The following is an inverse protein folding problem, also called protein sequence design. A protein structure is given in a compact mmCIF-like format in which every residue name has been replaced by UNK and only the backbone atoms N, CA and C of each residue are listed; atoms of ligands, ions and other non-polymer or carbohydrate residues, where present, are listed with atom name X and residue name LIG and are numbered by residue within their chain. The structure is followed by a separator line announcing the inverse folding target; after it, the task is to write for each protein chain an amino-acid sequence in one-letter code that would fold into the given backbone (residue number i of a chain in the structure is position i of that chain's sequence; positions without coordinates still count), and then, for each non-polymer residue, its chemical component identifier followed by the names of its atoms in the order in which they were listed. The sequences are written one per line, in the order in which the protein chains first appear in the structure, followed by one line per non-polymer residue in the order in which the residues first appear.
data_IF_732522886741
#
_entry.id   IF_732522886741
#
_cell.length_a   1.000
_cell.length_b   1.000
_cell.length_c   1.000
_cell.angle_alpha   90.00
_cell.angle_beta   90.00
_cell.angle_gamma   90.00
#
_symmetry.space_group_name_H-M   'P 1'
#
loop_
_entity.id
_entity.type
_entity.pdbx_description
1 polymer ?
#
# COMPACT_ATOMS: atom_id res chain seq x y z
N UNK A 1 49.94 9.72 40.18
CA UNK A 1 49.26 9.40 38.88
C UNK A 1 48.25 9.61 38.83
N UNK A 2 47.26 10.22 38.91
CA UNK A 2 45.68 10.07 39.16
C UNK A 2 45.58 9.97 38.10
N UNK A 3 44.58 9.10 37.42
CA UNK A 3 43.75 8.49 36.13
C UNK A 3 42.16 9.66 36.54
N UNK A 4 42.44 10.46 35.55
CA UNK A 4 40.77 11.90 35.58
C UNK A 4 39.75 10.56 35.07
N UNK A 5 38.81 10.78 36.37
CA UNK A 5 37.30 10.04 36.68
C UNK A 5 36.65 10.66 35.15
N UNK A 6 36.55 10.34 33.81
CA UNK A 6 35.54 11.09 33.29
C UNK A 6 34.42 10.80 33.70
N UNK A 7 34.05 11.90 34.29
CA UNK A 7 32.54 12.04 34.62
C UNK A 7 31.43 11.82 33.96
N UNK A 8 30.65 10.60 33.86
CA UNK A 8 29.97 10.54 32.50
C UNK A 8 28.50 11.32 32.93
N UNK A 9 28.75 12.53 32.14
CA UNK A 9 27.71 13.18 32.62
C UNK A 9 26.81 12.95 31.86
N UNK A 10 25.32 12.74 32.77
CA UNK A 10 23.86 12.31 32.97
C UNK A 10 23.57 12.86 31.41
N UNK A 11 22.88 12.49 30.54
CA UNK A 11 22.40 12.84 28.99
C UNK A 11 21.13 13.27 29.45
N UNK A 12 21.51 14.88 28.86
CA UNK A 12 20.40 15.72 29.26
C UNK A 12 19.14 15.02 28.06
N UNK A 13 18.24 14.51 28.39
CA UNK A 13 16.95 14.39 27.91
C UNK A 13 16.29 15.53 27.08
N UNK A 14 16.17 16.63 27.29
CA UNK A 14 15.55 18.32 27.53
C UNK A 14 16.23 18.14 26.06
N UNK A 15 17.70 18.32 26.33
CA UNK A 15 18.20 19.02 25.04
C UNK A 15 18.28 17.95 24.00
N UNK A 16 18.31 16.92 24.28
CA UNK A 16 18.37 15.48 22.99
C UNK A 16 16.69 15.93 22.48
N UNK A 17 15.75 16.03 23.19
CA UNK A 17 14.52 16.05 22.46
C UNK A 17 14.55 17.50 21.38
N UNK A 18 14.72 18.37 21.79
CA UNK A 18 15.08 19.96 20.99
C UNK A 18 15.65 19.64 20.09
N UNK A 19 16.87 19.31 20.44
CA UNK A 19 17.78 18.77 18.86
C UNK A 19 16.97 17.15 17.91
N UNK A 20 16.94 16.92 18.24
CA UNK A 20 15.74 16.03 17.44
C UNK A 20 14.78 16.49 16.64
N UNK A 21 13.50 17.54 17.26
CA UNK A 21 12.96 18.02 16.69
C UNK A 21 13.30 19.29 15.77
N UNK A 22 14.92 19.81 15.91
CA UNK A 22 15.32 20.78 14.60
C UNK A 22 15.85 19.84 13.82
N UNK A 23 16.46 18.64 14.10
CA UNK A 23 17.48 18.04 12.77
C UNK A 23 16.47 17.27 12.20
N UNK A 24 15.33 16.97 12.71
CA UNK A 24 14.81 15.47 12.20
C UNK A 24 14.40 15.97 11.03
N UNK A 25 13.24 17.01 11.03
CA UNK A 25 12.26 17.70 9.85
C UNK A 25 13.56 18.06 8.04
N UNK A 26 15.28 18.74 9.07
CA UNK A 26 15.92 19.06 7.55
C UNK A 26 16.58 17.21 6.94
N UNK A 27 16.40 16.13 7.89
CA UNK A 27 16.65 15.04 6.88
C UNK A 27 15.41 14.64 5.89
N UNK A 28 14.28 15.07 5.60
CA UNK A 28 13.29 14.79 4.98
C UNK A 28 13.44 14.44 3.28
N UNK A 29 13.94 15.48 3.18
CA UNK A 29 14.88 15.58 1.57
C UNK A 29 15.58 14.15 1.60
N UNK A 30 16.24 13.72 2.23
CA UNK A 30 17.40 12.89 2.49
C UNK A 30 16.84 11.72 2.30
N UNK A 31 15.82 11.25 3.34
CA UNK A 31 14.84 10.05 3.21
C UNK A 31 14.12 10.27 2.02
N UNK A 32 13.04 10.95 1.12
CA UNK A 32 12.65 10.82 0.36
C UNK A 32 13.83 10.70 -0.58
N UNK A 33 14.89 11.35 -1.29
CA UNK A 33 16.20 10.65 -2.13
C UNK A 33 16.03 9.25 -2.12
N UNK A 34 16.33 8.86 -1.06
CA UNK A 34 16.66 7.31 -0.75
C UNK A 34 15.19 6.69 -1.03
N UNK A 35 13.85 6.84 -0.23
CA UNK A 35 13.39 6.26 -0.66
C UNK A 35 12.52 5.96 -2.26
N UNK A 36 12.64 6.85 -2.99
CA UNK A 36 12.94 6.87 -4.34
C UNK A 36 13.57 6.04 -5.24
N UNK A 37 14.99 6.11 -4.89
CA UNK A 37 16.39 5.58 -5.27
C UNK A 37 15.82 3.60 -5.07
N UNK A 38 15.18 3.63 -3.87
CA UNK A 38 14.62 1.87 -2.94
C UNK A 38 13.68 1.89 -3.68
N UNK A 39 12.60 2.00 -5.34
CA UNK A 39 11.44 1.93 -4.96
C UNK A 39 11.34 0.75 -5.84
N UNK A 40 12.04 0.70 -6.55
CA UNK A 40 12.32 -0.74 -7.65
C UNK A 40 12.61 -1.81 -6.84
N UNK A 41 13.80 -1.69 -5.90
CA UNK A 41 14.03 -3.02 -5.36
C UNK A 41 13.01 -3.37 -4.00
N UNK A 42 12.44 -2.28 -3.78
CA UNK A 42 11.47 -2.70 -2.70
C UNK A 42 10.14 -3.65 -3.29
N UNK A 43 9.59 -2.99 -4.65
CA UNK A 43 8.63 -3.47 -5.38
C UNK A 43 9.15 -5.00 -6.04
N UNK A 44 10.10 -5.52 -6.44
CA UNK A 44 10.09 -6.77 -6.28
C UNK A 44 10.72 -7.48 -5.35
N UNK A 45 11.09 -7.25 -4.42
CA UNK A 45 11.18 -7.75 -3.06
C UNK A 45 9.71 -8.19 -2.69
N UNK A 46 9.05 -7.52 -2.33
CA UNK A 46 7.85 -7.01 -1.44
C UNK A 46 6.67 -7.55 -2.12
N UNK A 47 6.44 -8.27 -3.65
CA UNK A 47 5.65 -9.19 -4.56
C UNK A 47 5.92 -10.72 -4.25
N UNK A 48 7.33 -10.86 -4.17
CA UNK A 48 7.95 -11.74 -3.93
C UNK A 48 6.90 -13.02 -2.86
N UNK A 49 7.01 -14.64 -3.63
CA UNK A 49 6.23 -15.38 -2.75
C UNK A 49 6.91 -15.70 -1.62
N UNK A 50 8.35 -15.45 -1.15
CA UNK A 50 8.79 -15.27 0.06
C UNK A 50 8.33 -14.34 0.93
N UNK A 51 8.14 -12.62 0.65
CA UNK A 51 7.60 -12.47 1.08
C UNK A 51 6.23 -12.43 1.88
N UNK A 52 5.27 -13.40 0.88
CA UNK A 52 4.59 -13.42 1.08
C UNK A 52 3.95 -14.08 2.51
N UNK A 53 5.10 -15.60 2.74
CA UNK A 53 5.33 -15.89 3.76
C UNK A 53 6.00 -15.85 5.00
N UNK A 54 6.32 -14.65 4.83
CA UNK A 54 7.21 -13.97 5.92
C UNK A 54 6.00 -13.30 6.41
N UNK A 55 5.23 -12.25 5.85
CA UNK A 55 3.74 -11.94 6.41
C UNK A 55 3.08 -12.50 7.13
N UNK A 56 2.21 -14.06 6.72
CA UNK A 56 1.75 -14.82 7.14
C UNK A 56 2.75 -14.91 8.71
N UNK A 57 3.96 -15.56 8.33
CA UNK A 57 4.45 -16.36 9.62
C UNK A 57 4.28 -14.87 10.89
N UNK A 58 4.57 -13.53 10.34
CA UNK A 58 4.87 -12.40 11.08
C UNK A 58 3.67 -12.34 11.87
N UNK A 59 2.32 -12.57 11.00
CA UNK A 59 0.94 -12.16 11.34
C UNK A 59 0.55 -12.86 12.99
N UNK A 60 0.61 -14.80 12.24
CA UNK A 60 0.51 -15.19 13.80
C UNK A 60 1.52 -15.04 14.52
N UNK A 61 3.09 -14.85 14.58
CA UNK A 61 3.64 -14.69 15.78
C UNK A 61 3.20 -13.19 16.52
N UNK A 62 2.59 -12.10 15.70
CA UNK A 62 1.78 -10.97 16.64
C UNK A 62 0.75 -11.26 17.16
N UNK A 63 -0.02 -11.78 16.38
CA UNK A 63 -1.02 -12.78 17.45
C UNK A 63 -1.32 -13.52 18.58
N UNK A 64 0.09 -14.36 19.00
CA UNK A 64 0.58 -15.58 19.44
C UNK A 64 0.86 -14.51 21.25
N UNK A 65 1.73 -13.64 20.51
CA UNK A 65 2.19 -12.53 21.45
C UNK A 65 1.39 -11.25 21.66
N UNK A 66 0.00 -11.16 21.10
CA UNK A 66 -0.92 -10.39 21.82
C UNK A 66 -0.37 -8.44 20.94
N UNK A 67 0.56 -8.38 20.52
CA UNK A 67 1.06 -7.54 20.19
C UNK A 67 0.33 -6.28 20.33
N UNK A 68 -1.01 -6.48 19.44
CA UNK A 68 -1.76 -5.23 19.70
C UNK A 68 -2.26 -4.80 20.63
N UNK A 69 -2.69 -5.87 21.81
CA UNK A 69 -2.93 -5.53 23.23
C UNK A 69 -1.77 -5.06 23.74
N UNK A 70 -0.73 -5.29 24.01
CA UNK A 70 0.84 -4.54 24.66
C UNK A 70 0.95 -3.19 23.72
N UNK A 71 0.77 -3.49 22.82
CA UNK A 71 0.57 -1.38 21.89
C UNK A 71 -0.13 -0.85 22.90
N UNK A 72 -1.56 -0.86 22.81
CA UNK A 72 -2.63 -0.70 22.92
C UNK A 72 -2.65 -0.04 24.67
N UNK A 73 -1.47 -0.73 25.63
CA UNK A 73 -1.40 -0.06 26.95
C UNK A 73 -1.05 1.15 27.27
N UNK A 74 -0.56 1.74 26.06
CA UNK A 74 -0.10 3.07 26.53
C UNK A 74 -0.76 4.26 25.51
N UNK A 75 -1.81 3.77 25.04
CA UNK A 75 -2.73 4.41 24.07
C UNK A 75 -3.52 5.06 25.06
N UNK A 76 -3.76 6.53 24.70
CA UNK A 76 -5.00 6.76 25.97
C UNK A 76 -6.22 7.70 25.03
N UNK A 77 -6.93 7.87 25.00
CA UNK A 77 -7.81 8.85 24.48
C UNK A 77 -7.45 10.09 23.53
N UNK A 78 -6.45 10.90 24.45
CA UNK A 78 -5.65 12.28 23.89
C UNK A 78 -4.92 11.24 22.64
N UNK A 79 -3.81 10.18 22.84
CA UNK A 79 -3.39 10.40 21.85
C UNK A 79 -4.06 9.87 20.49
N UNK A 80 -5.27 9.04 20.61
CA UNK A 80 -6.07 8.87 19.63
C UNK A 80 -6.97 10.41 18.86
N UNK A 81 -7.13 10.96 19.56
CA UNK A 81 -7.28 12.50 19.18
C UNK A 81 -6.74 13.39 18.08
N UNK A 82 -5.51 13.32 19.27
CA UNK A 82 -3.92 13.79 18.30
C UNK A 82 -4.11 12.92 16.79
N UNK A 83 -3.75 11.67 16.97
CA UNK A 83 -3.78 11.18 15.37
C UNK A 83 -4.57 11.38 14.73
N UNK A 84 -6.10 11.29 15.09
CA UNK A 84 -6.97 12.06 14.27
C UNK A 84 -6.94 13.19 13.54
N UNK A 85 -6.55 13.99 14.20
CA UNK A 85 -6.23 15.53 13.56
C UNK A 85 -5.27 15.52 12.67
N UNK A 86 -3.90 15.20 12.92
CA UNK A 86 -2.79 14.60 12.22
C UNK A 86 -2.93 13.66 10.74
N UNK A 87 -4.15 12.97 10.69
CA UNK A 87 -4.30 12.50 9.87
C UNK A 87 -5.68 13.37 9.02
N UNK A 88 -6.45 13.93 9.83
CA UNK A 88 -7.27 14.78 9.06
C UNK A 88 -6.69 15.81 7.35
N UNK A 89 -5.56 16.32 8.29
CA UNK A 89 -4.76 17.05 7.16
C UNK A 89 -4.36 16.40 5.80
N UNK A 90 -3.47 14.76 6.27
CA UNK A 90 -2.88 14.57 5.27
C UNK A 90 -3.84 13.34 4.35
N UNK A 91 -5.13 13.24 4.72
CA UNK A 91 -6.28 12.54 4.02
C UNK A 91 -6.84 13.58 2.75
N UNK A 92 -6.96 15.10 3.35
CA UNK A 92 -7.69 15.99 2.52
C UNK A 92 -6.79 16.02 1.30
N UNK A 93 -5.64 16.50 1.67
CA UNK A 93 -4.23 16.52 0.54
C UNK A 93 -4.29 15.24 0.27
N UNK A 94 -4.08 14.02 0.35
CA UNK A 94 -4.21 12.77 -0.37
C UNK A 94 -5.59 12.79 -1.46
N UNK A 95 -6.63 13.23 -0.80
CA UNK A 95 -7.63 12.52 -1.66
C UNK A 95 -7.86 13.84 -3.30
N UNK A 96 -7.51 14.86 -2.72
CA UNK A 96 -7.50 16.01 -3.64
C UNK A 96 -6.36 15.80 -5.30
N UNK A 97 -5.28 15.32 -4.31
CA UNK A 97 -4.02 15.12 -5.49
C UNK A 97 -3.84 13.66 -6.19
N UNK A 98 -4.27 12.30 -5.17
CA UNK A 98 -3.98 11.52 -5.57
C UNK A 98 -5.13 10.42 -6.01
N UNK A 99 -6.86 11.05 -5.24
CA UNK A 99 -7.81 10.27 -5.08
C UNK A 99 -8.78 9.97 -6.45
N UNK A 100 -8.26 11.45 -7.13
CA UNK A 100 -9.24 11.36 -8.17
C UNK A 100 -8.77 10.07 -9.69
N UNK A 101 -7.38 10.20 -9.96
CA UNK A 101 -6.53 9.22 -10.32
C UNK A 101 -6.71 7.89 -10.29
N UNK A 102 -6.95 7.28 -8.84
CA UNK A 102 -6.92 6.13 -7.89
C UNK A 102 -8.52 6.06 -8.43
N UNK A 103 -9.29 6.74 -7.88
CA UNK A 103 -10.27 6.23 -8.38
C UNK A 103 -11.09 6.06 -9.65
N UNK A 104 -10.66 6.59 -11.05
CA UNK A 104 -10.74 6.84 -12.11
C UNK A 104 -10.11 5.42 -12.33
N UNK A 105 -8.80 5.11 -11.87
CA UNK A 105 -8.20 3.87 -12.40
C UNK A 105 -8.90 2.51 -11.24
N UNK A 106 -9.15 2.64 -10.67
CA UNK A 106 -9.97 1.77 -10.02
C UNK A 106 -11.59 1.56 -9.99
N UNK A 107 -12.19 2.36 -10.33
CA UNK A 107 -13.64 2.15 -10.92
C UNK A 107 -14.14 2.57 -12.13
N UNK A 108 -13.15 3.37 -12.96
CA UNK A 108 -14.23 2.87 -14.30
C UNK A 108 -14.02 1.56 -14.79
N UNK A 109 -13.06 0.95 -14.95
CA UNK A 109 -13.49 -0.47 -15.25
C UNK A 109 -14.90 -0.99 -14.54
N UNK A 110 -15.50 -0.86 -13.79
CA UNK A 110 -16.83 -0.89 -12.96
C UNK A 110 -17.74 -0.43 -13.72
N UNK A 111 -17.52 1.14 -13.80
CA UNK A 111 -18.69 2.10 -14.37
C UNK A 111 -18.82 1.51 -16.26
N UNK A 112 -17.99 1.02 -17.13
CA UNK A 112 -18.15 0.21 -18.13
C UNK A 112 -19.10 -0.61 -17.69
N UNK A 113 -18.53 -1.70 -16.97
CA UNK A 113 -19.49 -3.08 -16.85
C UNK A 113 -21.32 -2.22 -16.39
N UNK A 114 -21.25 -1.39 -15.22
CA UNK A 114 -22.41 -0.98 -15.17
C UNK A 114 -23.11 -0.17 -16.33
N UNK A 115 -22.43 0.47 -17.56
CA UNK A 115 -22.91 1.27 -18.61
C UNK A 115 -23.69 0.06 -19.46
N UNK A 116 -22.74 -1.02 -19.57
CA UNK A 116 -22.98 -2.18 -20.38
C UNK A 116 -24.23 -2.85 -19.91
N UNK A 117 -24.32 -3.51 -18.29
CA UNK A 117 -25.36 -4.10 -18.02
C UNK A 117 -26.70 -2.95 -18.44
N UNK A 118 -26.65 -1.82 -17.88
CA UNK A 118 -28.08 -0.70 -17.62
C UNK A 118 -28.80 -0.73 -18.74
N UNK A 119 -27.48 -0.48 -20.33
CA UNK A 119 -28.33 -0.93 -21.27
C UNK A 119 -29.17 -1.66 -22.04
N UNK A 120 -28.72 -2.99 -21.51
CA UNK A 120 -29.89 -4.31 -21.84
C UNK A 120 -30.93 -4.41 -20.81
N UNK A 121 -30.71 -3.43 -19.27
CA UNK A 121 -32.28 -3.71 -18.56
C UNK A 121 -33.26 -3.48 -18.88
N UNK A 122 -34.22 -4.15 -18.29
CA UNK A 122 -35.94 -3.44 -18.81
C UNK A 122 -36.04 -2.09 -18.06
N UNK A 123 -37.11 -1.28 -18.42
CA UNK A 123 -37.32 0.11 -17.87
C UNK A 123 -37.91 -0.14 -17.22
N UNK A 124 -37.56 1.01 -16.26
CA UNK A 124 -38.53 1.21 -14.43
C UNK A 124 -39.77 0.97 -14.19
N UNK A 125 -40.08 0.13 -13.69
CA UNK A 125 -41.91 0.07 -13.33
C UNK A 125 -42.25 0.83 -12.02
N UNK A 126 -43.56 1.12 -11.44
CA UNK A 126 -43.75 1.74 -10.88
C UNK A 126 -43.67 0.73 -9.20
N UNK A 127 -43.55 -0.37 -9.17
CA UNK A 127 -43.10 -1.58 -8.30
C UNK A 127 -41.63 -1.61 -7.87
N UNK A 128 -41.85 -0.92 -6.64
CA UNK A 128 -39.97 -0.82 -6.21
C UNK A 128 -39.20 -2.23 -5.93
N UNK A 129 -39.84 -3.02 -5.96
CA UNK A 129 -39.51 -4.89 -5.49
C UNK A 129 -39.37 -5.16 -7.03
N UNK A 130 -39.84 -4.78 -8.20
CA UNK A 130 -39.61 -4.86 -9.48
C UNK A 130 -38.49 -4.54 -10.05
N UNK A 131 -38.45 -3.59 -9.70
CA UNK A 131 -37.29 -2.55 -10.14
C UNK A 131 -35.84 -2.63 -9.24
N UNK A 132 -35.78 -3.46 -8.00
CA UNK A 132 -34.64 -3.99 -7.32
C UNK A 132 -34.65 -5.32 -7.96
N UNK A 133 -35.50 -5.77 -8.13
CA UNK A 133 -34.94 -7.48 -8.77
C UNK A 133 -34.43 -7.29 -10.07
N UNK A 134 -34.92 -6.60 -11.32
CA UNK A 134 -35.19 -6.76 -12.62
C UNK A 134 -33.66 -5.43 -13.01
N UNK A 135 -33.13 -5.38 -12.10
CA UNK A 135 -32.28 -4.24 -12.19
C UNK A 135 -31.37 -4.26 -11.15
N UNK A 136 -31.44 -3.78 -10.19
CA UNK A 136 -30.12 -3.92 -8.76
C UNK A 136 -29.60 -4.97 -8.88
N UNK A 137 -30.23 -6.08 -9.19
CA UNK A 137 -29.55 -7.33 -8.65
C UNK A 137 -28.75 -7.83 -9.51
N UNK A 138 -29.26 -7.86 -10.97
CA UNK A 138 -28.43 -8.36 -12.30
C UNK A 138 -27.08 -7.29 -12.47
N UNK A 139 -27.55 -5.59 -12.12
CA UNK A 139 -26.47 -5.19 -11.60
C UNK A 139 -24.75 -5.62 -10.59
N UNK A 140 -25.48 -5.58 -9.42
CA UNK A 140 -24.63 -6.11 -7.90
C UNK A 140 -24.15 -7.49 -8.50
N UNK A 141 -24.53 -8.64 -9.73
CA UNK A 141 -24.45 -9.67 -9.85
C UNK A 141 -23.17 -9.54 -11.13
N UNK A 142 -23.28 -8.46 -11.84
CA UNK A 142 -22.08 -8.53 -12.96
C UNK A 142 -20.79 -7.70 -12.13
N UNK A 143 -21.29 -6.84 -11.24
CA UNK A 143 -19.85 -6.00 -10.86
C UNK A 143 -19.31 -6.99 -9.80
N UNK A 144 -20.14 -8.06 -8.62
CA UNK A 144 -19.42 -9.36 -8.17
C UNK A 144 -18.05 -10.15 -9.22
N UNK A 145 -18.60 -10.85 -10.04
CA UNK A 145 -18.25 -11.29 -11.25
C UNK A 145 -17.02 -10.80 -11.41
N UNK A 146 -17.11 -9.36 -11.85
CA UNK A 146 -16.15 -8.61 -12.10
C UNK A 146 -15.04 -8.57 -10.80
N UNK A 147 -15.14 -8.47 -9.83
CA UNK A 147 -14.69 -8.44 -9.07
C UNK A 147 -13.88 -9.72 -8.70
N UNK A 148 -14.27 -10.90 -8.91
CA UNK A 148 -13.76 -12.17 -8.82
C UNK A 148 -12.89 -12.31 -9.84
N UNK A 149 -13.45 -12.02 -10.95
CA UNK A 149 -12.96 -12.57 -12.50
C UNK A 149 -11.54 -11.76 -12.64
N UNK A 150 -10.80 -11.00 -11.68
CA UNK A 150 -9.68 -9.89 -11.43
C UNK A 150 -9.64 -8.61 -12.54
N UNK A 151 -10.93 -8.28 -12.95
CA UNK A 151 -10.77 -6.90 -13.96
C UNK A 151 -10.46 -5.69 -13.17
N UNK A 152 -10.43 -5.97 -11.54
CA UNK A 152 -9.32 -4.91 -10.84
C UNK A 152 -8.31 -5.17 -10.22
N UNK A 153 -7.68 -6.32 -10.77
CA UNK A 153 -6.52 -6.63 -10.02
C UNK A 153 -5.32 -6.20 -11.28
N UNK A 154 -5.80 -5.00 -12.49
CA UNK A 154 -4.19 -5.09 -12.73
C UNK A 154 -3.91 -3.11 -11.96
N UNK A 155 -2.74 -3.45 -11.72
CA UNK A 155 -1.33 -2.84 -11.22
C UNK A 155 -1.43 -1.40 -11.70
N UNK A 156 -0.23 -0.42 -12.03
CA UNK A 156 -0.51 0.76 -12.70
C UNK A 156 -0.42 -0.15 -14.32
N UNK A 157 -0.97 0.40 -14.90
CA UNK A 157 -1.20 -0.22 -16.52
C UNK A 157 -0.06 0.18 -17.14
N UNK A 158 0.80 -0.97 -17.75
CA UNK A 158 1.86 -0.90 -18.81
C UNK A 158 2.07 0.76 -19.82
N UNK A 159 2.93 1.38 -19.47
CA UNK A 159 3.16 2.64 -20.35
C UNK A 159 2.81 2.19 -22.28
N UNK A 160 2.08 2.63 -22.36
CA UNK A 160 1.88 2.45 -24.06
C UNK A 160 3.40 2.77 -24.85
N UNK A 161 4.04 1.54 -24.99
CA UNK A 161 5.01 1.98 -26.19
C UNK A 161 6.12 0.29 -26.10
N UNK A 162 5.32 -0.92 -26.03
CA UNK A 162 6.27 -1.61 -26.57
C UNK A 162 5.14 -2.78 -27.32
N UNK A 163 5.56 -2.62 -28.72
CA UNK A 163 4.85 -3.43 -29.28
C UNK A 163 6.00 -5.20 -29.14
N UNK A 164 5.66 -6.05 -29.07
CA UNK A 164 6.25 -7.06 -28.84
C UNK A 164 6.65 -7.85 -30.54
N UNK A 165 8.06 -7.25 -30.64
CA UNK A 165 8.58 -8.02 -31.92
C UNK A 165 8.82 -9.65 -31.53
N UNK A 166 8.23 -9.84 -32.78
CA UNK A 166 8.31 -11.37 -32.86
C UNK A 166 9.43 -12.01 -33.46
N UNK A 167 10.62 -12.37 -32.69
CA UNK A 167 11.95 -12.94 -33.30
C UNK A 167 12.00 -14.85 -32.44
N UNK A 168 11.86 -14.98 -33.33
CA UNK A 168 12.45 -16.85 -33.36
C UNK A 168 13.87 -17.13 -33.39
N UNK A 169 14.41 -18.00 -32.25
CA UNK A 169 15.79 -18.20 -32.36
C UNK A 169 16.61 -18.93 -31.55
N UNK A 170 17.01 -20.22 -31.64
CA UNK A 170 17.44 -20.66 -30.39
C UNK A 170 18.92 -21.50 -30.45
N UNK A 171 19.47 -20.96 -29.04
CA UNK A 171 21.50 -20.99 -28.88
C UNK A 171 21.23 -20.76 -27.61
N UNK A 172 21.62 -22.35 -27.33
CA UNK A 172 22.83 -23.22 -26.45
C UNK A 172 23.22 -22.22 -25.06
N UNK A 173 22.95 -22.74 -24.20
CA UNK A 173 23.60 -22.72 -22.74
C UNK A 173 24.71 -22.77 -22.78
N UNK A 174 25.28 -21.49 -21.39
CA UNK A 174 26.34 -22.14 -20.59
C UNK A 174 26.01 -21.94 -19.16
N UNK A 175 26.18 -22.31 -18.22
CA UNK A 175 26.35 -22.72 -17.01
C UNK A 175 27.52 -21.02 -16.44
N UNK A 176 27.06 -20.21 -15.12
CA UNK A 176 28.14 -20.47 -14.77
C UNK A 176 28.04 -20.77 -12.77
N UNK A 177 28.60 -21.55 -12.29
CA UNK A 177 29.09 -21.87 -10.74
C UNK A 177 29.03 -20.08 -10.39
N UNK A 178 28.98 -20.00 -9.32
CA UNK A 178 29.14 -19.33 -8.34
C UNK A 178 29.70 -20.16 -6.75
N UNK A 179 30.39 -20.09 -6.03
CA UNK A 179 30.82 -20.23 -4.70
C UNK A 179 30.97 -18.72 -4.02
N UNK A 180 30.53 -18.37 -2.50
CA UNK A 180 31.20 -17.55 -2.12
C UNK A 180 30.51 -17.27 -0.81
N UNK A 181 30.94 -18.47 -0.15
CA UNK A 181 30.64 -17.63 1.80
C UNK A 181 31.52 -16.69 2.18
N UNK A 182 31.25 -15.98 2.92
CA UNK A 182 31.27 -15.55 4.30
C UNK A 182 30.12 -14.56 4.97
#
# INVERSE_FOLDING_TARGET
KGINEVEKMPIDLNAAAQKYAQVTPAAAPRWQQRATAAAQVWEQNAKSPQAEQYWAQRVMEAAQNQARLRGLQNVTASHYAQGVQAGTQAYQQKVSQVGATKWQQKFAPYANVIDSVVSSLPPKTTDVTQNVMNRVVPIAQALRQAKVGGVAATGPAPAPGFTPGVGFGPGLGTTPTSPFRR
#
